data_IF_895328102912
#
_entry.id   IF_895328102912
#
_cell.length_a   1.000
_cell.length_b   1.000
_cell.length_c   1.000
_cell.angle_alpha   90.00
_cell.angle_beta   90.00
_cell.angle_gamma   90.00
#
_symmetry.space_group_name_H-M   'P 1'
#
loop_
_entity.id
_entity.type
_entity.pdbx_description
1 polymer ?
#
# COMPACT_ATOMS: atom_id res chain seq x y z
N UNK A 1 12.54 -5.89 2.18
CA UNK A 1 13.72 -6.26 1.01
C UNK A 1 12.22 -6.33 -0.32
N UNK A 2 12.54 -5.24 -1.04
CA UNK A 2 11.18 -4.94 -2.43
C UNK A 2 11.24 -6.17 -2.90
N UNK A 3 9.90 -6.41 -3.46
CA UNK A 3 9.59 -8.00 -3.87
C UNK A 3 9.03 -7.73 -5.46
N UNK A 4 8.17 -6.77 -5.14
CA UNK A 4 7.59 -5.68 -6.70
C UNK A 4 7.84 -4.48 -6.91
N UNK A 5 6.79 -3.45 -7.90
CA UNK A 5 6.48 -2.18 -8.08
C UNK A 5 6.29 -2.23 -8.92
N UNK A 6 4.89 -1.62 -9.14
CA UNK A 6 4.02 -0.73 -9.94
C UNK A 6 3.41 -2.40 -10.90
N UNK A 7 2.51 -2.85 -10.00
CA UNK A 7 1.25 -3.94 -10.01
C UNK A 7 0.33 -3.51 -10.80
N UNK A 8 -0.09 -3.07 -11.67
CA UNK A 8 -1.55 -3.15 -12.34
C UNK A 8 -2.66 -4.22 -12.30
N UNK A 9 -3.39 -4.05 -12.10
CA UNK A 9 -4.97 -4.74 -11.74
C UNK A 9 -5.99 -3.86 -12.70
N UNK A 10 -6.87 -4.36 -12.31
CA UNK A 10 -8.50 -4.09 -13.18
C UNK A 10 -8.64 -3.84 -11.87
N UNK A 11 -9.02 -2.43 -11.66
CA UNK A 11 -9.81 -1.46 -10.50
C UNK A 11 -8.86 -1.30 -9.26
N UNK A 12 -7.52 -1.28 -9.71
CA UNK A 12 -6.77 -0.94 -8.78
C UNK A 12 -5.08 -1.39 -9.25
N UNK A 13 -3.91 -0.40 -8.61
CA UNK A 13 -2.44 -0.64 -8.79
C UNK A 13 -1.96 -0.82 -7.28
N UNK A 14 -0.90 -1.73 -7.10
CA UNK A 14 -0.02 -1.80 -5.76
C UNK A 14 1.18 -1.06 -6.57
N UNK A 15 1.65 0.33 -5.53
CA UNK A 15 3.62 0.97 -5.87
C UNK A 15 3.94 0.47 -5.81
N UNK A 16 4.12 -0.03 -4.36
CA UNK A 16 5.00 -1.33 -3.83
C UNK A 16 5.09 -2.69 -3.19
N UNK A 17 5.47 -3.69 -3.26
CA UNK A 17 5.19 -4.71 -2.48
C UNK A 17 6.71 -5.09 -1.67
N UNK A 18 6.98 -5.28 -0.48
CA UNK A 18 8.25 -5.24 0.36
C UNK A 18 8.17 -6.18 1.41
N UNK A 19 9.23 -7.23 1.60
CA UNK A 19 8.75 -7.94 2.66
C UNK A 19 9.92 -7.53 3.61
N UNK A 20 8.46 -7.45 5.19
CA UNK A 20 9.51 -7.56 6.73
C UNK A 20 9.45 -8.07 7.63
N UNK A 21 10.59 -8.72 7.50
CA UNK A 21 10.20 -10.39 8.10
C UNK A 21 9.19 -11.49 7.36
N UNK A 22 8.67 -11.63 8.09
CA UNK A 22 7.43 -12.68 7.47
C UNK A 22 6.52 -11.59 7.07
N UNK A 23 6.48 -11.13 7.32
CA UNK A 23 5.17 -9.53 6.42
C UNK A 23 5.33 -9.53 5.29
N UNK A 24 4.17 -9.53 4.05
CA UNK A 24 4.03 -9.00 3.25
C UNK A 24 3.64 -7.21 3.51
N UNK A 25 4.26 -6.28 3.33
CA UNK A 25 3.88 -4.89 3.09
C UNK A 25 3.59 -4.39 1.96
N UNK A 26 2.13 -4.04 1.65
CA UNK A 26 1.83 -3.30 0.51
C UNK A 26 1.81 -1.78 0.84
N UNK A 27 2.61 -1.23 -0.09
CA UNK A 27 2.63 0.40 0.01
C UNK A 27 2.20 1.35 -0.64
N UNK A 28 1.60 2.19 -0.16
CA UNK A 28 0.56 3.20 -1.18
C UNK A 28 1.53 4.27 -1.29
N UNK A 29 2.69 4.85 -2.33
CA UNK A 29 3.26 6.15 -2.60
C UNK A 29 2.29 7.05 -2.44
N UNK A 30 2.62 8.27 -1.47
CA UNK A 30 1.81 9.28 -2.00
C UNK A 30 3.08 10.89 -2.02
N UNK A 31 2.94 11.47 -2.93
CA UNK A 31 3.13 12.67 -3.44
C UNK A 31 2.80 13.81 -2.70
N UNK A 32 2.72 15.02 -2.01
CA UNK A 32 2.01 15.82 -1.33
C UNK A 32 2.92 16.89 -0.97
N UNK A 33 2.39 18.24 -1.37
CA UNK A 33 2.56 19.14 -1.72
C UNK A 33 2.19 20.24 -0.91
N UNK A 34 0.97 19.66 -0.05
CA UNK A 34 0.43 20.46 0.98
C UNK A 34 -0.16 19.58 2.52
N UNK A 35 0.68 19.45 3.51
CA UNK A 35 0.64 19.22 4.63
C UNK A 35 -0.67 19.64 5.71
N UNK A 36 -1.36 20.88 5.08
CA UNK A 36 -2.67 21.03 5.32
C UNK A 36 -4.11 20.57 5.99
N UNK A 37 -3.72 19.30 4.87
CA UNK A 37 -5.06 18.81 4.60
C UNK A 37 -4.87 17.57 5.31
N UNK A 38 -3.80 16.99 5.94
CA UNK A 38 -3.40 15.46 6.90
C UNK A 38 -2.80 15.00 6.56
N UNK A 39 -2.05 15.28 5.29
CA UNK A 39 -0.70 14.62 4.64
C UNK A 39 -1.10 13.63 4.28
N UNK A 40 0.09 12.48 3.68
CA UNK A 40 -0.27 11.13 2.97
C UNK A 40 -1.33 10.69 3.55
N UNK A 41 -1.47 10.06 4.49
CA UNK A 41 -2.43 9.45 4.94
C UNK A 41 -3.78 9.47 4.84
N UNK A 42 -4.38 11.05 4.83
CA UNK A 42 -5.41 11.09 4.91
C UNK A 42 -5.59 11.57 2.99
N UNK A 43 -5.00 11.16 2.21
CA UNK A 43 -5.41 10.86 0.77
C UNK A 43 -5.97 9.91 0.18
N UNK A 44 -5.40 8.69 1.42
CA UNK A 44 -5.64 7.30 0.89
C UNK A 44 -7.22 7.22 1.55
N UNK A 45 -8.33 7.38 0.98
CA UNK A 45 -9.59 7.78 1.75
C UNK A 45 -10.08 5.72 1.17
N UNK A 46 -11.16 5.63 1.61
CA UNK A 46 -11.97 4.20 1.97
C UNK A 46 -11.62 3.46 0.31
N UNK A 47 -12.31 4.10 -0.16
CA UNK A 47 -12.10 3.77 -2.02
C UNK A 47 -11.51 3.17 -2.26
N UNK A 48 -10.02 4.27 -2.26
CA UNK A 48 -8.64 4.05 -2.47
C UNK A 48 -8.17 2.91 -1.66
N UNK A 49 -8.70 2.75 -0.38
CA UNK A 49 -8.25 1.59 0.78
C UNK A 49 -8.64 -0.07 -0.23
N UNK A 50 -9.84 -0.05 -0.72
CA UNK A 50 -10.43 -0.96 -1.33
C UNK A 50 -10.03 -2.13 -2.23
N UNK A 51 -9.48 -0.55 -3.17
CA UNK A 51 -8.71 -0.66 -4.47
C UNK A 51 -7.40 -1.65 -4.42
N UNK A 52 -6.43 -0.97 -2.97
CA UNK A 52 -5.41 -1.64 -2.50
C UNK A 52 -5.70 -2.71 -2.56
N UNK A 53 -6.97 -2.87 -1.73
CA UNK A 53 -7.27 -4.71 -1.35
C UNK A 53 -7.44 -5.74 -2.06
N UNK A 54 -8.01 -5.14 -2.87
CA UNK A 54 -8.57 -5.79 -4.26
C UNK A 54 -7.27 -6.14 -4.93
N UNK A 55 -6.29 -5.30 -5.80
CA UNK A 55 -4.93 -5.38 -6.09
C UNK A 55 -4.47 -6.49 -5.61
N UNK A 56 -3.96 -6.39 -3.97
CA UNK A 56 -3.26 -7.16 -3.35
C UNK A 56 -4.02 -8.35 -3.71
N UNK A 57 -5.31 -8.52 -3.53
CA UNK A 57 -5.37 -10.36 -3.53
C UNK A 57 -5.14 -10.55 -4.54
N UNK A 58 -5.43 -9.59 -5.87
CA UNK A 58 -5.18 -10.20 -7.25
C UNK A 58 -3.56 -10.53 -7.45
N UNK A 59 -2.69 -10.25 -6.91
CA UNK A 59 -1.22 -10.15 -6.85
C UNK A 59 -0.91 -11.63 -6.25
N UNK A 60 -1.38 -11.50 -5.03
CA UNK A 60 -1.23 -13.08 -4.43
C UNK A 60 -1.75 -14.45 -5.28
N UNK A 61 -3.40 -14.10 -5.81
CA UNK A 61 -3.68 -14.99 -6.44
C UNK A 61 -2.78 -15.07 -7.88
N UNK A 62 -2.15 -14.43 -8.90
CA UNK A 62 -1.32 -14.33 -9.73
C UNK A 62 0.28 -14.95 -9.34
N UNK A 63 0.49 -14.38 -7.75
CA UNK A 63 1.82 -15.02 -7.94
C UNK A 63 2.20 -16.82 -7.02
N UNK A 64 0.52 -17.46 -6.65
CA UNK A 64 0.40 -18.81 -6.59
C UNK A 64 0.21 -19.03 -4.70
N UNK A 65 -0.21 -17.77 -4.25
CA UNK A 65 -0.26 -17.77 -2.72
C UNK A 65 -1.24 -18.68 -2.51
N UNK A 66 -0.83 -20.21 -1.97
CA UNK A 66 -1.89 -21.01 -1.41
C UNK A 66 -2.99 -20.66 -0.01
N UNK A 67 -1.72 -19.80 0.75
CA UNK A 67 -2.44 -19.49 2.42
C UNK A 67 -2.00 -18.33 1.64
N UNK A 68 -2.98 -17.13 2.84
CA UNK A 68 -2.70 -15.50 2.92
C UNK A 68 -1.85 -15.83 4.02
N UNK A 69 -0.52 -14.74 3.39
CA UNK A 69 0.75 -14.38 4.23
C UNK A 69 0.06 -13.84 5.30
N UNK A 70 0.85 -13.50 6.36
CA UNK A 70 0.51 -12.09 7.27
C UNK A 70 0.90 -10.42 6.62
N UNK A 71 0.09 -9.80 6.63
CA UNK A 71 -0.39 -8.78 5.62
C UNK A 71 -0.58 -7.47 6.49
N UNK A 72 0.31 -6.49 5.79
CA UNK A 72 0.44 -4.91 6.56
C UNK A 72 0.12 -4.07 5.40
N UNK A 73 -0.32 -3.04 5.24
CA UNK A 73 -0.59 -2.13 4.46
C UNK A 73 0.02 -0.37 4.53
N UNK A 74 0.85 0.22 4.36
CA UNK A 74 1.32 1.40 4.98
C UNK A 74 1.27 2.00 4.08
N UNK A 75 1.59 3.55 4.26
CA UNK A 75 1.72 4.78 3.46
C UNK A 75 2.83 5.37 3.37
N UNK A 76 3.44 5.92 2.35
CA UNK A 76 4.66 6.56 2.00
C UNK A 76 4.72 7.83 1.56
N UNK A 77 4.68 8.81 2.17
CA UNK A 77 4.64 10.18 1.93
C UNK A 77 5.55 11.20 1.89
N UNK A 78 5.84 11.25 0.22
CA UNK A 78 7.20 12.70 -0.13
C UNK A 78 6.34 13.99 0.23
N UNK A 79 6.93 14.72 0.61
CA UNK A 79 6.85 16.19 0.64
C UNK A 79 7.58 17.07 -0.54
N UNK A 80 7.12 18.07 -0.77
CA UNK A 80 7.90 19.44 -1.71
C UNK A 80 9.20 19.51 -1.54
N UNK A 81 9.61 19.31 0.01
CA UNK A 81 11.02 19.11 0.07
C UNK A 81 12.03 18.04 0.08
N UNK A 82 11.46 17.02 -0.11
CA UNK A 82 12.07 15.67 -0.19
C UNK A 82 12.02 14.97 1.10
N UNK A 83 11.06 15.36 1.94
CA UNK A 83 11.05 14.88 3.45
C UNK A 83 9.94 13.46 3.27
N UNK A 84 10.23 12.29 4.01
CA UNK A 84 9.67 11.13 3.70
C UNK A 84 8.67 11.18 4.85
N UNK A 85 7.45 10.88 5.13
CA UNK A 85 6.82 10.23 6.24
C UNK A 85 6.63 8.61 5.99
N UNK A 86 6.40 8.12 6.75
CA UNK A 86 6.16 6.82 6.72
C UNK A 86 5.31 5.69 8.00
N UNK A 87 4.19 5.80 7.33
CA UNK A 87 3.20 5.19 8.41
C UNK A 87 2.57 3.85 8.08
N UNK A 88 3.12 3.02 9.15
CA UNK A 88 3.19 1.33 8.90
C UNK A 88 1.44 1.09 9.87
N UNK A 89 1.17 -0.13 9.15
CA UNK A 89 -0.44 -0.78 9.32
C UNK A 89 -1.19 0.81 9.48
N UNK A 90 -0.88 1.66 7.97
CA UNK A 90 -1.81 2.58 7.79
C UNK A 90 -3.60 2.15 7.88
N UNK A 91 -3.99 1.03 7.37
CA UNK A 91 -5.19 0.73 7.32
C UNK A 91 -5.25 -0.46 7.40
N UNK A 92 -6.11 -1.49 7.72
CA UNK A 92 -6.65 -2.68 7.67
C UNK A 92 -8.15 -3.29 6.83
N UNK A 93 -7.96 -4.29 6.13
CA UNK A 93 -9.01 -4.75 5.61
C UNK A 93 -9.11 -5.64 5.70
N UNK A 94 -10.69 -6.01 6.74
CA UNK A 94 -11.45 -7.01 6.98
C UNK A 94 -11.51 -7.94 6.09
N UNK A 95 -12.54 -8.02 4.73
CA UNK A 95 -12.42 -8.50 4.13
C UNK A 95 -11.45 -8.77 2.72
N UNK A 96 -10.67 -8.61 3.41
CA UNK A 96 -8.83 -9.00 2.77
C UNK A 96 -9.05 -10.24 2.04
#
# INVERSE_FOLDING_TARGET
MLIARNQLFRGGELDLIMRDGQQLVFIEVRQRTNAKYGGALASVHRQKQRRIGHASRCWLLKTGWKTLPVCRFDVVGLDATGQISWVKAAFSLSDF
#
